data_IF_032182571826
#
_entry.id   IF_032182571826
#
_cell.length_a   1.000
_cell.length_b   1.000
_cell.length_c   1.000
_cell.angle_alpha   90.00
_cell.angle_beta   90.00
_cell.angle_gamma   90.00
#
_symmetry.space_group_name_H-M   'P 1'
#
loop_
_entity.id
_entity.type
_entity.pdbx_description
1 polymer ?
#
# COMPACT_ATOMS: atom_id res chain seq x y z
N UNK A 1 8.64 23.58 18.82
CA UNK A 1 9.21 24.48 17.88
C UNK A 1 10.14 24.30 16.81
N UNK A 2 9.97 23.13 16.15
CA UNK A 2 10.89 23.17 15.12
C UNK A 2 10.68 22.20 13.75
N UNK A 3 9.21 21.88 13.48
CA UNK A 3 8.08 21.23 12.77
C UNK A 3 7.99 21.89 11.71
N UNK A 4 8.03 23.22 11.82
CA UNK A 4 7.69 24.25 10.65
C UNK A 4 8.51 24.50 10.05
N UNK A 5 9.37 24.39 9.54
CA UNK A 5 10.48 24.44 8.24
C UNK A 5 10.27 23.50 7.04
N UNK A 6 10.06 22.25 7.45
CA UNK A 6 10.25 21.32 7.15
C UNK A 6 9.33 20.82 5.68
N UNK A 7 7.61 21.52 5.95
CA UNK A 7 6.72 21.42 5.26
C UNK A 7 7.45 21.67 3.69
N UNK A 8 7.87 22.89 3.48
CA UNK A 8 8.08 23.48 2.19
C UNK A 8 9.17 22.99 1.34
N UNK A 9 9.69 21.85 1.33
CA UNK A 9 10.94 21.32 0.32
C UNK A 9 10.38 20.28 -0.89
N UNK A 10 9.11 19.90 0.05
CA UNK A 10 8.57 18.59 -0.62
C UNK A 10 6.54 18.51 -1.38
N UNK A 11 7.03 19.43 -1.56
CA UNK A 11 5.35 19.46 -2.74
C UNK A 11 5.40 20.07 -4.02
N UNK A 12 6.79 20.49 -4.37
CA UNK A 12 7.13 20.89 -5.80
C UNK A 12 7.56 19.93 -7.05
N UNK A 13 7.94 18.77 -6.89
CA UNK A 13 8.53 17.78 -7.83
C UNK A 13 7.50 17.29 -8.39
N UNK A 14 6.42 17.36 -8.43
CA UNK A 14 5.64 16.47 -9.16
C UNK A 14 3.83 16.91 -9.71
N UNK A 15 3.93 18.31 -8.97
CA UNK A 15 2.84 18.49 -9.10
C UNK A 15 2.87 19.97 -10.05
N UNK A 16 3.24 19.62 -11.53
CA UNK A 16 2.35 20.37 -13.03
C UNK A 16 0.84 19.69 -12.85
N UNK A 17 0.40 20.57 -11.94
CA UNK A 17 -1.22 20.42 -12.23
C UNK A 17 -1.93 19.51 -10.92
N UNK A 18 -1.77 19.27 -9.75
CA UNK A 18 -2.15 19.44 -7.77
C UNK A 18 -2.30 20.13 -7.19
N UNK A 19 -3.26 20.06 -6.06
CA UNK A 19 -3.06 21.04 -5.41
C UNK A 19 -1.76 20.45 -4.08
N UNK A 20 -1.87 21.49 -3.31
CA UNK A 20 -0.67 22.05 -2.09
C UNK A 20 -1.01 22.45 -1.21
N UNK A 21 -0.82 21.80 0.05
CA UNK A 21 -1.18 22.32 1.58
C UNK A 21 -0.27 23.10 2.04
N UNK A 22 -0.39 24.10 2.84
CA UNK A 22 0.66 25.05 3.25
C UNK A 22 0.25 25.82 4.37
N UNK A 23 0.94 26.19 5.49
CA UNK A 23 0.88 26.61 6.90
C UNK A 23 1.57 27.99 7.26
N UNK A 24 1.02 28.68 8.34
CA UNK A 24 2.02 29.82 8.79
C UNK A 24 2.38 30.09 10.05
N UNK A 25 3.32 30.13 10.87
CA UNK A 25 4.02 30.29 11.88
C UNK A 25 5.72 30.42 12.27
N UNK A 26 5.95 31.56 12.66
CA UNK A 26 7.38 31.71 13.54
C UNK A 26 8.70 31.33 13.06
N UNK A 27 10.12 31.90 13.14
CA UNK A 27 11.25 32.83 12.70
C UNK A 27 12.37 31.97 12.56
N UNK A 28 13.41 31.89 11.96
CA UNK A 28 14.24 31.52 11.09
C UNK A 28 15.35 30.89 12.34
N UNK A 29 15.61 29.64 12.64
CA UNK A 29 16.35 29.09 13.42
C UNK A 29 17.77 28.57 12.41
N UNK A 30 18.99 28.77 13.02
CA UNK A 30 20.14 28.70 12.54
C UNK A 30 20.86 27.24 11.82
N UNK A 31 21.91 27.24 11.15
CA UNK A 31 21.93 26.29 10.31
C UNK A 31 23.31 25.57 10.49
N UNK A 32 23.26 24.81 11.63
CA UNK A 32 23.69 24.03 12.60
C UNK A 32 23.27 22.48 11.94
N UNK A 33 21.82 22.47 12.23
CA UNK A 33 21.14 20.86 12.27
C UNK A 33 21.26 20.08 11.11
N UNK A 34 21.20 20.67 10.03
CA UNK A 34 21.06 20.53 8.32
C UNK A 34 22.44 19.41 8.34
N UNK A 35 23.30 19.60 8.95
CA UNK A 35 24.54 18.34 8.42
C UNK A 35 24.17 16.86 9.02
N UNK A 36 23.86 16.84 10.17
CA UNK A 36 23.50 15.76 10.99
C UNK A 36 22.21 15.43 9.79
N UNK A 37 21.42 15.79 9.51
CA UNK A 37 20.00 15.49 8.82
C UNK A 37 20.18 14.97 7.17
N UNK A 38 21.03 15.30 6.77
CA UNK A 38 21.60 14.99 5.28
C UNK A 38 22.30 13.19 5.52
N UNK A 39 23.18 13.45 6.41
CA UNK A 39 23.23 11.97 6.39
C UNK A 39 22.62 11.01 7.02
N UNK A 40 21.81 11.03 7.72
CA UNK A 40 20.98 10.37 7.75
C UNK A 40 19.78 10.11 6.64
N UNK A 41 19.53 10.70 5.34
CA UNK A 41 18.51 10.48 4.15
C UNK A 41 19.45 9.86 3.54
N UNK A 42 21.34 10.07 3.23
CA UNK A 42 21.99 9.57 2.73
C UNK A 42 22.10 7.49 3.03
N UNK A 43 21.74 7.72 4.66
CA UNK A 43 22.05 6.29 4.53
C UNK A 43 20.89 5.60 4.68
N UNK A 44 19.77 5.81 4.28
CA UNK A 44 18.62 5.00 3.71
C UNK A 44 18.70 5.40 2.29
N UNK A 45 19.21 6.10 1.32
CA UNK A 45 19.46 6.43 -0.42
C UNK A 45 20.45 4.59 -0.34
N UNK A 46 21.32 4.66 0.82
CA UNK A 46 22.43 3.76 0.14
C UNK A 46 21.55 2.87 0.92
N UNK A 47 20.88 2.56 1.77
CA UNK A 47 20.03 1.08 2.37
C UNK A 47 19.52 0.31 0.93
N UNK A 48 18.51 1.47 0.30
CA UNK A 48 17.40 1.29 -1.11
C UNK A 48 18.63 0.81 -2.44
N UNK A 49 20.12 1.53 -2.62
CA UNK A 49 20.88 0.80 -3.36
C UNK A 49 21.18 -0.37 -2.92
N UNK A 50 21.10 -1.13 -1.90
CA UNK A 50 21.87 -2.35 -1.46
C UNK A 50 20.29 -3.00 -0.90
N UNK A 51 19.54 -2.99 -2.05
CA UNK A 51 19.25 -4.84 -1.53
C UNK A 51 18.52 -5.21 -2.38
N UNK A 52 19.51 -6.71 -2.64
CA UNK A 52 18.78 -8.13 -2.78
C UNK A 52 19.65 -9.45 -3.04
N UNK A 53 20.22 -9.59 -1.92
CA UNK A 53 21.31 -10.62 -1.71
C UNK A 53 20.08 -11.71 -1.17
N UNK A 54 19.35 -12.70 -2.08
CA UNK A 54 18.04 -13.24 -1.94
C UNK A 54 18.54 -14.51 -1.19
N UNK A 55 18.23 -14.79 -0.10
CA UNK A 55 17.99 -16.45 0.59
C UNK A 55 17.48 -17.43 -0.25
N UNK A 56 18.07 -17.93 -0.97
CA UNK A 56 17.44 -19.23 -1.83
C UNK A 56 18.13 -20.65 -0.93
N UNK A 57 16.97 -21.01 -0.45
CA UNK A 57 17.25 -22.26 0.23
C UNK A 57 17.45 -23.53 -1.23
N UNK A 58 18.20 -24.28 -0.56
CA UNK A 58 19.11 -25.03 -0.73
C UNK A 58 18.18 -26.43 -1.58
N UNK A 59 18.14 -26.77 -3.29
CA UNK A 59 17.24 -28.05 -3.95
C UNK A 59 18.66 -28.12 -4.55
N UNK A 60 19.45 -29.38 -4.49
CA UNK A 60 20.02 -29.98 -5.63
C UNK A 60 19.27 -30.97 -6.64
N UNK A 61 19.16 -30.72 -7.73
CA UNK A 61 19.68 -31.91 -8.75
C UNK A 61 20.33 -31.22 -10.24
N UNK A 62 21.20 -32.46 -10.64
CA UNK A 62 22.40 -32.09 -11.94
C UNK A 62 21.19 -32.65 -12.94
N UNK A 63 21.74 -32.18 -14.12
CA UNK A 63 22.41 -32.61 -15.15
C UNK A 63 22.72 -31.70 -16.74
N UNK A 64 23.57 -32.19 -17.25
CA UNK A 64 24.14 -32.34 -18.47
C UNK A 64 23.82 -31.24 -19.73
N UNK A 65 25.32 -30.79 -19.54
CA UNK A 65 25.66 -30.14 -21.01
C UNK A 65 25.75 -31.10 -22.27
N UNK A 66 25.19 -30.87 -22.97
CA UNK A 66 25.50 -30.39 -24.47
C UNK A 66 25.41 -29.69 -25.87
N UNK A 67 26.25 -29.15 -27.03
CA UNK A 67 25.55 -28.18 -27.48
C UNK A 67 25.92 -28.60 -28.82
N UNK A 68 24.76 -27.99 -29.85
CA UNK A 68 25.10 -28.22 -31.25
C UNK A 68 24.22 -26.95 -31.94
N UNK A 69 24.70 -25.58 -32.40
CA UNK A 69 24.98 -25.23 -34.19
C UNK A 69 23.66 -25.66 -35.08
N UNK A 70 22.91 -24.29 -35.68
CA UNK A 70 23.81 -23.84 -37.13
C UNK A 70 23.00 -22.82 -37.47
N UNK A 71 23.65 -21.76 -38.03
CA UNK A 71 23.34 -20.66 -39.05
C UNK A 71 22.35 -20.15 -39.17
N UNK A 72 22.35 -18.42 -39.08
CA UNK A 72 22.78 -17.97 -40.22
C UNK A 72 21.86 -17.81 -40.97
N UNK A 73 20.94 -16.23 -40.93
CA UNK A 73 20.91 -15.42 -42.02
C UNK A 73 21.10 -13.88 -41.87
N UNK A 74 21.96 -13.24 -42.31
CA UNK A 74 22.20 -11.81 -41.69
C UNK A 74 21.38 -10.95 -43.09
N UNK A 75 20.39 -10.00 -42.66
CA UNK A 75 19.91 -8.43 -43.27
C UNK A 75 19.21 -7.93 -42.60
N UNK A 76 20.01 -6.41 -42.55
CA UNK A 76 19.32 -5.63 -41.61
C UNK A 76 20.11 -4.25 -41.50
N UNK A 77 20.77 -2.93 -41.52
CA UNK A 77 21.44 -1.71 -41.44
C UNK A 77 21.27 -1.68 -39.95
N UNK A 78 21.92 -0.97 -38.76
CA UNK A 78 21.73 -0.95 -37.52
C UNK A 78 20.90 0.30 -37.15
N UNK A 79 19.49 0.37 -37.23
CA UNK A 79 19.07 1.10 -36.65
C UNK A 79 19.33 1.15 -34.93
N UNK A 80 20.20 2.33 -34.68
CA UNK A 80 20.32 2.82 -33.28
C UNK A 80 19.35 2.91 -32.30
N UNK A 81 18.96 2.31 -31.89
CA UNK A 81 17.24 2.10 -30.48
C UNK A 81 18.22 2.75 -29.55
N UNK A 82 18.16 4.49 -29.63
CA UNK A 82 18.05 5.24 -28.24
C UNK A 82 16.94 5.00 -27.50
N UNK A 83 17.42 4.06 -26.51
CA UNK A 83 16.16 3.59 -25.38
C UNK A 83 15.67 4.63 -24.63
N UNK A 84 16.70 5.41 -24.52
CA UNK A 84 16.46 6.50 -23.40
C UNK A 84 16.11 8.33 -23.69
N UNK A 85 15.85 8.69 -24.67
CA UNK A 85 15.55 9.68 -24.83
C UNK A 85 14.10 10.20 -24.63
N UNK A 86 13.76 11.17 -23.90
CA UNK A 86 12.41 11.82 -23.39
C UNK A 86 11.37 12.03 -24.68
N UNK A 87 10.10 11.56 -24.67
CA UNK A 87 9.48 11.52 -25.77
C UNK A 87 9.52 9.89 -26.43
N UNK A 88 9.97 8.86 -26.44
CA UNK A 88 10.31 7.52 -27.23
C UNK A 88 9.20 6.87 -26.25
N UNK A 89 8.40 6.66 -25.42
CA UNK A 89 7.22 6.15 -24.51
C UNK A 89 6.24 6.44 -25.55
N UNK A 90 5.72 7.86 -25.81
CA UNK A 90 4.71 8.40 -26.38
C UNK A 90 4.12 7.40 -27.90
N UNK A 91 5.70 8.06 -28.68
CA UNK A 91 5.67 7.35 -29.87
C UNK A 91 5.21 5.55 -30.16
N UNK A 92 5.52 5.11 -29.24
CA UNK A 92 5.72 3.62 -28.63
C UNK A 92 3.97 3.64 -29.04
N UNK A 93 3.78 3.96 -27.87
CA UNK A 93 1.67 3.98 -27.59
C UNK A 93 1.01 4.48 -28.91
N UNK A 94 1.69 5.38 -29.80
CA UNK A 94 1.20 5.86 -30.83
C UNK A 94 1.12 4.81 -32.05
N UNK A 95 2.19 4.05 -32.26
CA UNK A 95 2.10 3.53 -33.53
C UNK A 95 1.66 1.74 -33.12
N UNK A 96 1.32 1.21 -31.46
CA UNK A 96 0.45 0.26 -31.27
C UNK A 96 -1.00 0.85 -31.51
N UNK A 97 -1.62 1.79 -31.37
CA UNK A 97 -2.86 1.78 -31.69
C UNK A 97 -3.12 1.84 -33.57
N UNK A 98 -2.27 2.00 -34.28
CA UNK A 98 -2.29 2.37 -35.83
C UNK A 98 -1.96 1.28 -36.66
N UNK A 99 -1.32 -0.18 -35.53
CA UNK A 99 -1.44 -1.27 -35.89
C UNK A 99 -2.37 -2.51 -35.63
N UNK A 100 -3.42 -1.87 -34.66
CA UNK A 100 -4.95 -2.50 -34.40
C UNK A 100 -6.42 -1.82 -35.40
N UNK A 101 -6.06 -1.26 -36.09
CA UNK A 101 -7.06 -0.66 -37.41
C UNK A 101 -6.63 -1.41 -38.76
N UNK A 102 -6.19 -2.11 -38.78
CA UNK A 102 -6.25 -2.45 -40.21
C UNK A 102 -6.40 -4.17 -40.30
N UNK A 103 -7.25 -4.90 -40.34
CA UNK A 103 -7.55 -5.71 -41.18
C UNK A 103 -9.63 -6.79 -40.81
N UNK A 104 -10.05 -7.01 -42.16
CA UNK A 104 -11.48 -7.41 -41.81
C UNK A 104 -11.27 -8.50 -41.49
N UNK A 105 -12.50 -9.60 -40.72
CA UNK A 105 -13.19 -10.45 -41.00
C UNK A 105 -12.18 -12.01 -40.87
N UNK A 106 -12.98 -12.67 -39.88
CA UNK A 106 -12.98 -14.14 -40.08
C UNK A 106 -14.01 -14.38 -38.09
N UNK A 107 -14.76 -14.95 -38.38
CA UNK A 107 -15.89 -15.53 -37.98
C UNK A 107 -15.50 -16.49 -36.41
N UNK A 108 -16.17 -15.62 -35.63
CA UNK A 108 -16.87 -16.62 -34.85
C UNK A 108 -16.64 -17.34 -33.73
N UNK A 109 -16.25 -17.46 -32.99
CA UNK A 109 -16.79 -18.54 -31.81
C UNK A 109 -16.52 -17.44 -30.47
N UNK A 110 -17.26 -17.01 -29.89
CA UNK A 110 -16.82 -15.94 -28.36
C UNK A 110 -18.29 -16.93 -27.92
N UNK A 111 -17.81 -17.82 -26.89
CA UNK A 111 -18.49 -18.48 -25.84
C UNK A 111 -19.07 -17.49 -25.53
N UNK A 112 -20.80 -17.01 -25.49
CA UNK A 112 -21.18 -15.99 -24.33
C UNK A 112 -21.79 -16.93 -23.10
N UNK A 113 -20.97 -17.58 -22.07
CA UNK A 113 -21.52 -18.16 -21.11
C UNK A 113 -21.96 -17.11 -20.20
N UNK A 114 -23.24 -16.80 -20.50
CA UNK A 114 -24.66 -16.53 -19.65
C UNK A 114 -23.81 -16.16 -18.19
N UNK A 115 -23.73 -14.83 -18.09
CA UNK A 115 -23.04 -14.41 -16.60
C UNK A 115 -24.36 -14.81 -15.35
N UNK A 116 -24.93 -15.64 -14.83
CA UNK A 116 -25.15 -16.06 -13.53
C UNK A 116 -25.82 -14.89 -13.24
N UNK A 117 -27.29 -14.47 -12.92
CA UNK A 117 -26.86 -13.51 -11.88
C UNK A 117 -26.96 -13.78 -10.48
N UNK A 118 -26.97 -12.46 -9.73
CA UNK A 118 -26.56 -12.88 -8.02
C UNK A 118 -28.14 -12.83 -7.49
N UNK A 119 -28.54 -13.31 -6.71
CA UNK A 119 -30.02 -13.00 -6.07
C UNK A 119 -30.05 -12.13 -5.60
N UNK A 120 -31.71 -11.12 -5.81
CA UNK A 120 -31.71 -9.74 -5.12
C UNK A 120 -32.11 -10.38 -3.27
N UNK A 121 -32.58 -11.45 -3.30
CA UNK A 121 -32.94 -11.57 -2.19
C UNK A 121 -32.29 -12.96 -1.28
N UNK A 122 -32.33 -13.24 0.02
CA UNK A 122 -31.58 -14.94 0.30
C UNK A 122 -32.76 -16.10 -0.30
N UNK A 123 -32.10 -17.04 -0.98
CA UNK A 123 -33.01 -18.02 -1.43
C UNK A 123 -33.02 -19.18 0.11
N UNK A 124 -33.67 -20.17 -0.22
CA UNK A 124 -34.17 -21.21 0.15
C UNK A 124 -33.07 -22.29 -0.27
N UNK A 125 -32.34 -23.38 0.01
CA UNK A 125 -31.98 -24.71 -0.66
C UNK A 125 -32.42 -25.03 -1.61
N UNK A 126 -33.69 -25.08 -1.70
CA UNK A 126 -34.27 -25.66 -3.00
C UNK A 126 -34.31 -24.86 -4.43
N UNK A 127 -33.77 -23.80 -3.98
CA UNK A 127 -34.07 -22.12 -5.30
C UNK A 127 -32.36 -22.33 -5.48
N UNK A 128 -31.41 -22.44 -4.16
CA UNK A 128 -30.05 -22.79 -4.61
C UNK A 128 -29.81 -23.83 -5.17
N UNK A 129 -30.15 -25.04 -5.26
CA UNK A 129 -30.12 -26.43 -6.02
C UNK A 129 -30.45 -26.00 -7.66
N UNK A 130 -31.60 -25.44 -7.85
CA UNK A 130 -32.03 -25.16 -9.03
C UNK A 130 -31.80 -24.09 -9.96
N UNK A 131 -30.93 -22.85 -9.26
CA UNK A 131 -29.83 -22.49 -9.62
C UNK A 131 -28.51 -22.52 -9.84
N UNK A 132 -28.27 -23.55 -8.76
CA UNK A 132 -27.01 -24.81 -9.40
C UNK A 132 -26.95 -24.85 -10.84
N UNK A 133 -28.28 -25.87 -11.25
CA UNK A 133 -28.90 -26.92 -11.89
C UNK A 133 -28.33 -25.97 -13.38
N UNK A 134 -29.22 -24.93 -13.24
CA UNK A 134 -29.58 -23.82 -14.62
C UNK A 134 -28.60 -23.10 -15.06
N UNK A 135 -27.43 -23.18 -13.89
CA UNK A 135 -26.14 -22.45 -14.59
C UNK A 135 -24.82 -23.39 -15.03
N UNK A 136 -25.21 -24.68 -15.29
CA UNK A 136 -25.03 -25.91 -16.22
C UNK A 136 -23.67 -26.45 -14.98
N UNK A 137 -24.05 -26.27 -13.85
CA UNK A 137 -22.97 -26.79 -13.28
C UNK A 137 -21.38 -26.34 -13.05
N UNK A 138 -21.72 -25.11 -13.06
CA UNK A 138 -20.11 -24.22 -12.31
C UNK A 138 -19.23 -24.98 -11.65
N UNK A 139 -17.89 -25.46 -11.91
CA UNK A 139 -17.29 -25.94 -10.67
C UNK A 139 -16.75 -25.14 -9.65
N UNK A 140 -17.17 -25.32 -8.20
CA UNK A 140 -17.04 -24.47 -7.27
C UNK A 140 -18.42 -23.28 -7.39
N UNK A 141 -19.79 -23.63 -7.77
CA UNK A 141 -20.69 -22.77 -7.90
C UNK A 141 -20.75 -22.16 -6.68
N UNK A 142 -20.32 -22.50 -5.54
CA UNK A 142 -20.68 -21.64 -4.02
C UNK A 142 -19.40 -20.57 -3.89
N UNK A 143 -18.33 -20.99 -4.44
CA UNK A 143 -17.04 -19.90 -4.75
C UNK A 143 -17.48 -18.95 -5.19
N UNK A 144 -17.91 -19.24 -7.02
CA UNK A 144 -18.19 -18.20 -7.81
C UNK A 144 -19.21 -17.70 -7.31
N UNK A 145 -19.99 -17.85 -6.95
CA UNK A 145 -21.42 -17.02 -6.38
C UNK A 145 -20.76 -16.21 -5.40
N UNK A 146 -20.08 -16.42 -4.41
CA UNK A 146 -19.55 -15.48 -3.50
C UNK A 146 -18.92 -14.50 -4.21
N UNK A 147 -18.00 -14.86 -4.68
CA UNK A 147 -16.95 -14.05 -5.43
C UNK A 147 -17.69 -13.14 -6.66
N UNK A 148 -19.03 -13.24 -6.67
CA UNK A 148 -19.93 -12.39 -7.56
C UNK A 148 -20.57 -11.06 -6.71
N UNK A 149 -20.88 -11.82 -5.38
CA UNK A 149 -21.52 -11.15 -4.30
C UNK A 149 -20.65 -10.03 -3.97
N UNK A 150 -19.26 -10.57 -3.43
CA UNK A 150 -18.04 -9.90 -3.05
C UNK A 150 -17.80 -9.08 -4.02
N UNK A 151 -17.95 -8.77 -5.42
CA UNK A 151 -17.87 -7.76 -6.42
C UNK A 151 -18.88 -6.82 -6.56
N UNK A 152 -20.13 -6.91 -5.97
CA UNK A 152 -21.58 -6.72 -6.14
C UNK A 152 -21.95 -5.99 -4.80
N UNK A 153 -20.74 -5.84 -3.46
CA UNK A 153 -21.58 -5.72 -2.25
C UNK A 153 -22.67 -6.49 -2.13
N UNK A 154 -23.43 -7.31 -2.40
CA UNK A 154 -24.50 -7.93 -2.56
C UNK A 154 -24.78 -8.21 -1.14
N UNK A 155 -26.48 -7.90 -0.67
CA UNK A 155 -26.90 -8.25 0.79
C UNK A 155 -26.14 -9.69 1.82
N UNK A 156 -25.87 -9.65 2.65
CA UNK A 156 -24.97 -10.60 3.81
C UNK A 156 -25.92 -11.30 3.76
N UNK A 157 -27.52 -11.60 4.07
CA UNK A 157 -28.09 -12.51 4.19
C UNK A 157 -28.07 -13.18 3.08
N UNK A 158 -28.18 -12.98 1.68
CA UNK A 158 -28.41 -13.51 0.67
C UNK A 158 -26.75 -14.90 0.50
N UNK A 159 -25.74 -14.04 1.36
CA UNK A 159 -24.25 -14.97 1.34
C UNK A 159 -24.79 -16.11 2.27
N UNK A 160 -25.28 -15.70 3.57
CA UNK A 160 -25.45 -16.66 4.87
C UNK A 160 -26.37 -17.85 4.13
N UNK A 161 -27.36 -17.36 3.17
CA UNK A 161 -28.29 -18.47 2.35
C UNK A 161 -27.76 -19.65 1.57
N UNK A 162 -26.64 -18.74 1.27
CA UNK A 162 -25.78 -19.46 0.64
C UNK A 162 -24.98 -20.60 1.03
N UNK A 163 -24.38 -20.07 2.31
CA UNK A 163 -23.66 -20.84 2.83
C UNK A 163 -24.44 -22.46 4.24
N UNK A 164 -25.88 -21.47 4.16
CA UNK A 164 -26.97 -22.51 5.03
C UNK A 164 -27.13 -23.94 4.20
N UNK A 165 -27.18 -23.21 2.80
CA UNK A 165 -27.08 -24.34 1.12
C UNK A 165 -25.79 -25.35 1.05
N UNK A 166 -25.12 -24.77 1.43
CA UNK A 166 -23.76 -25.32 1.27
C UNK A 166 -23.08 -26.01 2.26
N UNK A 167 -23.85 -25.84 3.53
CA UNK A 167 -23.71 -26.19 4.55
C UNK A 167 -24.18 -27.81 5.01
N UNK A 168 -25.77 -27.73 4.29
CA UNK A 168 -26.13 -29.28 3.96
C UNK A 168 -25.83 -30.13 2.83
N UNK A 169 -25.08 -29.89 1.93
CA UNK A 169 -24.55 -30.31 1.23
C UNK A 169 -23.39 -31.17 1.32
N UNK A 170 -23.14 -32.73 1.12
CA UNK A 170 -22.58 -33.74 1.52
C UNK A 170 -21.03 -33.50 2.17
N UNK A 171 -20.38 -32.35 1.19
CA UNK A 171 -19.02 -31.92 1.66
C UNK A 171 -18.81 -30.67 2.21
N UNK A 172 -19.78 -30.28 3.21
CA UNK A 172 -20.06 -28.94 3.90
C UNK A 172 -19.26 -27.84 3.72
N UNK A 173 -19.22 -26.96 4.24
CA UNK A 173 -18.50 -25.55 4.21
C UNK A 173 -16.90 -25.48 3.67
N UNK A 174 -16.46 -24.97 2.40
CA UNK A 174 -15.08 -24.88 2.49
C UNK A 174 -14.51 -24.25 3.03
N UNK A 175 -12.90 -24.03 3.58
CA UNK A 175 -12.47 -23.07 3.86
C UNK A 175 -12.13 -21.65 2.95
N UNK A 176 -12.33 -21.96 1.29
CA UNK A 176 -12.13 -20.88 0.86
C UNK A 176 -13.37 -20.24 0.78
N UNK A 177 -14.57 -20.69 0.89
CA UNK A 177 -15.79 -20.24 0.83
C UNK A 177 -15.96 -19.27 1.88
N UNK A 178 -15.92 -20.11 3.24
CA UNK A 178 -15.47 -18.66 4.89
C UNK A 178 -14.93 -18.21 4.22
N UNK A 179 -13.74 -18.43 3.84
CA UNK A 179 -13.11 -17.05 3.47
C UNK A 179 -13.28 -15.58 2.67
N UNK A 180 -13.83 -16.44 1.78
CA UNK A 180 -14.91 -15.25 1.06
C UNK A 180 -15.95 -14.70 1.55
N UNK A 181 -16.98 -15.49 2.14
CA UNK A 181 -17.65 -14.98 3.62
C UNK A 181 -17.19 -13.96 3.76
N UNK A 182 -16.12 -14.39 4.71
CA UNK A 182 -15.12 -13.05 5.67
C UNK A 182 -14.96 -11.89 4.90
N UNK A 183 -14.58 -11.98 3.99
CA UNK A 183 -14.04 -10.80 3.25
C UNK A 183 -15.37 -9.95 2.99
N UNK A 184 -16.49 -10.59 2.46
CA UNK A 184 -17.73 -9.48 2.69
C UNK A 184 -17.83 -9.41 4.22
N UNK A 185 -18.12 -10.07 5.16
CA UNK A 185 -18.40 -9.35 6.22
C UNK A 185 -17.49 -8.26 6.43
N UNK A 186 -15.88 -8.33 6.12
CA UNK A 186 -15.27 -7.65 6.46
C UNK A 186 -15.44 -6.01 5.91
N UNK A 187 -15.79 -6.50 4.49
CA UNK A 187 -15.99 -4.84 3.88
C UNK A 187 -17.40 -4.37 4.39
N UNK A 188 -18.40 -4.94 5.07
CA UNK A 188 -19.35 -4.60 5.05
C UNK A 188 -19.83 -4.32 6.76
N UNK A 189 -18.58 -4.24 7.58
CA UNK A 189 -18.44 -3.78 8.70
C UNK A 189 -19.24 -5.01 9.46
N UNK A 190 -19.50 -5.94 8.87
CA UNK A 190 -20.21 -6.85 9.92
C UNK A 190 -19.40 -7.67 11.26
N UNK A 191 -19.27 -6.81 12.40
CA UNK A 191 -18.62 -7.78 13.56
C UNK A 191 -19.15 -8.73 13.80
N UNK A 192 -20.46 -8.73 14.05
CA UNK A 192 -20.86 -10.02 14.71
C UNK A 192 -20.95 -11.25 13.44
N UNK A 193 -20.28 -11.06 12.30
CA UNK A 193 -20.44 -12.05 11.78
C UNK A 193 -19.07 -12.29 11.22
N UNK A 194 -18.01 -11.44 11.69
CA UNK A 194 -16.60 -12.00 11.62
C UNK A 194 -16.72 -12.49 12.98
N UNK A 195 -17.04 -12.51 13.91
CA UNK A 195 -17.14 -13.53 15.36
C UNK A 195 -17.27 -14.99 14.97
N UNK A 196 -18.25 -14.82 14.57
CA UNK A 196 -19.29 -16.32 14.10
C UNK A 196 -17.95 -16.99 13.18
N UNK A 197 -17.54 -16.23 11.80
CA UNK A 197 -16.87 -16.73 11.18
C UNK A 197 -15.21 -17.72 11.78
N UNK A 198 -14.82 -16.70 12.39
CA UNK A 198 -13.81 -16.79 13.32
C UNK A 198 -14.34 -17.80 14.23
N UNK A 199 -15.24 -18.37 15.04
CA UNK A 199 -14.85 -19.40 15.75
C UNK A 199 -15.71 -20.80 14.83
N UNK A 200 -16.42 -20.34 13.78
CA UNK A 200 -16.73 -21.64 12.48
C UNK A 200 -15.08 -22.46 12.02
N UNK A 201 -13.95 -21.00 11.76
CA UNK A 201 -13.24 -21.87 11.06
C UNK A 201 -12.17 -22.34 12.07
N UNK A 202 -11.97 -21.48 13.35
CA UNK A 202 -11.09 -22.20 14.74
C UNK A 202 -11.23 -23.58 15.00
N UNK A 203 -12.53 -23.70 14.75
CA UNK A 203 -13.51 -25.17 15.15
C UNK A 203 -12.73 -25.97 13.98
N UNK A 204 -13.20 -25.40 12.78
CA UNK A 204 -12.89 -26.60 11.76
C UNK A 204 -11.56 -26.54 11.03
N UNK A 205 -10.76 -25.79 11.61
CA UNK A 205 -9.10 -25.98 10.62
C UNK A 205 -8.26 -25.55 11.72
N UNK A 206 -7.08 -26.32 11.77
CA UNK A 206 -5.90 -26.22 12.64
C UNK A 206 -5.21 -25.00 12.24
N UNK A 207 -5.40 -24.74 11.46
CA UNK A 207 -4.32 -23.01 10.74
C UNK A 207 -4.95 -22.15 10.11
N UNK A 208 -4.77 -20.95 10.23
CA UNK A 208 -4.73 -19.87 9.11
C UNK A 208 -4.44 -19.38 8.08
N UNK A 209 -4.06 -19.14 6.86
CA UNK A 209 -3.11 -18.89 6.18
C UNK A 209 -3.44 -17.03 6.37
N UNK A 210 -1.84 -16.01 5.57
CA UNK A 210 -2.08 -15.34 6.00
C UNK A 210 -3.20 -14.51 5.46
N UNK A 211 -3.81 -14.84 4.30
CA UNK A 211 -4.95 -14.01 4.06
C UNK A 211 -5.90 -13.93 4.84
N UNK A 212 -6.46 -14.79 5.40
CA UNK A 212 -7.71 -15.12 6.77
C UNK A 212 -7.13 -14.26 7.90
N UNK A 213 -5.96 -14.80 8.24
CA UNK A 213 -5.49 -13.58 9.72
C UNK A 213 -5.13 -12.41 9.29
N UNK A 214 -4.96 -11.74 8.03
CA UNK A 214 -5.00 -9.91 7.67
C UNK A 214 -6.79 -9.62 7.29
N UNK A 215 -7.77 -10.73 6.95
CA UNK A 215 -9.20 -10.22 7.39
C UNK A 215 -9.60 -10.16 8.74
N UNK A 216 -9.06 -11.00 9.77
CA UNK A 216 -10.01 -11.22 11.16
C UNK A 216 -9.12 -9.97 11.24
N UNK A 217 -7.65 -9.54 11.61
CA UNK A 217 -6.80 -8.36 12.20
C UNK A 217 -7.47 -7.16 11.32
N UNK A 218 -8.22 -7.24 10.10
CA UNK A 218 -8.97 -5.96 9.82
C UNK A 218 -10.09 -6.14 10.35
N UNK A 219 -11.19 -7.30 11.07
CA UNK A 219 -12.52 -7.32 11.15
C UNK A 219 -12.26 -7.20 12.89
N UNK A 220 -11.86 -7.28 13.43
CA UNK A 220 -11.62 -7.11 14.64
C UNK A 220 -11.40 -5.95 15.20
N UNK A 221 -10.24 -5.31 14.31
CA UNK A 221 -9.65 -4.10 14.71
C UNK A 221 -10.22 -2.84 15.08
N UNK A 222 -11.67 -2.50 15.04
CA UNK A 222 -12.61 -1.48 15.26
C UNK A 222 -13.97 -2.24 16.33
N UNK A 223 -13.33 -3.31 16.98
CA UNK A 223 -14.18 -3.79 17.59
C UNK A 223 -14.14 -4.06 19.28
N UNK A 224 -15.04 -4.31 19.94
CA UNK A 224 -14.57 -4.76 21.92
C UNK A 224 -13.58 -5.73 21.46
N UNK A 225 -12.92 -6.26 20.38
CA UNK A 225 -12.10 -7.56 20.10
C UNK A 225 -10.89 -6.88 19.54
N UNK A 226 -10.83 -6.07 19.48
CA UNK A 226 -9.67 -5.41 19.31
C UNK A 226 -8.47 -5.78 19.42
N UNK A 227 -8.21 -6.14 20.71
CA UNK A 227 -7.22 -7.33 21.52
C UNK A 227 -7.04 -8.51 20.78
N UNK A 228 -7.53 -9.41 20.09
CA UNK A 228 -7.27 -10.80 19.20
C UNK A 228 -7.01 -9.67 18.01
N UNK A 229 -6.91 -8.73 17.73
CA UNK A 229 -6.06 -8.55 16.15
C UNK A 229 -4.46 -8.19 16.54
N UNK A 230 -4.11 -7.77 17.62
CA UNK A 230 -3.14 -7.48 17.88
C UNK A 230 -2.22 -8.75 18.39
N UNK A 231 -2.95 -10.05 19.11
CA UNK A 231 -3.02 -11.35 19.11
C UNK A 231 -2.22 -12.50 17.84
N UNK A 232 -3.18 -12.08 16.85
CA UNK A 232 -3.17 -12.34 15.21
C UNK A 232 -2.29 -11.62 14.90
N UNK A 233 -1.67 -10.13 14.78
CA UNK A 233 -0.55 -9.32 14.56
C UNK A 233 0.57 -10.66 15.07
N UNK A 234 0.81 -10.76 16.52
CA UNK A 234 2.01 -11.07 16.95
C UNK A 234 2.10 -12.78 16.33
N UNK A 235 0.95 -13.48 16.20
CA UNK A 235 1.14 -14.68 15.83
C UNK A 235 2.09 -14.90 14.24
N UNK A 236 1.43 -13.45 13.46
CA UNK A 236 1.72 -13.71 12.21
C UNK A 236 3.55 -13.76 12.16
N UNK A 237 3.94 -12.49 12.98
CA UNK A 237 5.23 -11.99 13.07
C UNK A 237 5.78 -13.61 12.82
N UNK A 238 5.84 -14.24 13.67
CA UNK A 238 6.47 -15.52 14.59
C UNK A 238 6.75 -16.41 12.89
N UNK A 239 6.37 -16.05 12.15
CA UNK A 239 6.90 -16.68 10.94
C UNK A 239 6.35 -16.53 9.54
N UNK A 240 6.21 -15.11 9.36
CA UNK A 240 6.28 -14.35 8.16
C UNK A 240 6.58 -12.54 8.55
N UNK A 241 7.02 -11.72 7.97
CA UNK A 241 6.80 -10.42 8.61
C UNK A 241 5.63 -9.59 7.98
N UNK A 242 4.72 -9.45 8.59
CA UNK A 242 3.48 -8.74 8.78
C UNK A 242 3.16 -7.67 7.58
N UNK A 243 1.81 -7.16 7.04
CA UNK A 243 2.00 -6.31 6.23
C UNK A 243 1.93 -5.12 6.59
N UNK A 244 2.40 -3.77 5.36
CA UNK A 244 1.75 -2.87 6.15
C UNK A 244 0.25 -2.36 6.71
N UNK A 245 -0.68 -2.80 5.69
CA UNK A 245 -1.96 -3.16 6.19
C UNK A 245 -2.17 -3.77 7.58
N UNK A 246 -1.45 -4.74 8.17
CA UNK A 246 -1.47 -5.36 9.38
C UNK A 246 -1.51 -4.95 10.54
N UNK A 247 -0.26 -3.82 10.19
CA UNK A 247 -0.25 -2.64 11.42
C UNK A 247 -1.08 -1.60 11.78
N UNK A 248 -1.04 -1.44 10.29
CA UNK A 248 -2.01 -0.12 9.85
C UNK A 248 -3.57 -0.66 11.01
N UNK A 249 -3.80 -1.50 10.80
CA UNK A 249 -5.84 -1.85 10.78
C UNK A 249 -5.27 -1.90 12.54
N UNK A 250 -3.93 -2.43 13.26
CA UNK A 250 -3.80 -2.60 14.77
C UNK A 250 -3.75 -1.30 15.10
N UNK A 251 -2.63 -0.13 14.65
CA UNK A 251 -2.34 0.97 14.82
C UNK A 251 -4.24 1.73 14.84
N UNK A 252 -4.72 1.73 13.98
CA UNK A 252 -5.56 2.22 14.05
C UNK A 252 -7.16 1.40 14.93
N UNK A 253 -6.78 0.44 15.36
CA UNK A 253 -7.63 0.07 16.57
C UNK A 253 -7.51 0.26 18.14
N UNK A 254 -5.88 0.64 17.77
CA UNK A 254 -5.46 1.45 18.69
C UNK A 254 -5.65 2.45 19.29
N UNK A 255 -5.61 3.23 18.40
CA UNK A 255 -6.32 4.80 18.29
C UNK A 255 -7.73 4.81 18.74
N UNK A 256 -8.61 4.10 17.97
CA UNK A 256 -10.01 4.13 18.44
C UNK A 256 -10.13 3.76 19.96
N UNK A 257 -9.50 2.98 20.31
CA UNK A 257 -9.59 2.33 21.69
C UNK A 257 -8.71 3.43 23.02
N UNK A 258 -8.24 4.08 22.48
CA UNK A 258 -7.22 5.16 22.89
C UNK A 258 -6.13 4.60 23.67
N UNK A 259 -5.54 3.76 23.16
CA UNK A 259 -4.47 3.08 23.55
C UNK A 259 -2.95 3.62 22.30
N UNK A 260 -2.73 5.19 22.94
CA UNK A 260 -1.73 6.27 21.76
C UNK A 260 -0.56 5.03 22.23
N UNK A 261 -0.13 5.00 23.63
CA UNK A 261 1.08 3.97 23.78
C UNK A 261 1.49 2.54 22.96
N UNK A 262 0.21 1.97 22.28
CA UNK A 262 0.68 0.75 21.53
C UNK A 262 0.57 1.16 20.38
N UNK A 263 -0.30 2.46 19.66
CA UNK A 263 -0.45 3.01 18.64
C UNK A 263 1.13 3.22 17.79
N UNK A 264 1.45 4.08 18.90
CA UNK A 264 3.54 4.28 18.60
C UNK A 264 4.14 3.43 18.64
N UNK A 265 3.80 1.93 19.38
CA UNK A 265 4.84 1.39 19.71
C UNK A 265 4.48 0.39 18.53
N UNK A 266 3.51 0.15 17.54
CA UNK A 266 3.23 -0.52 16.30
C UNK A 266 3.71 0.50 15.87
N UNK A 267 3.64 1.33 15.17
CA UNK A 267 3.92 2.42 14.04
C UNK A 267 5.40 2.80 14.28
N UNK A 268 6.40 2.25 15.14
CA UNK A 268 7.79 2.78 15.28
C UNK A 268 8.36 1.14 14.65
N UNK A 269 7.86 0.05 15.24
CA UNK A 269 7.80 -1.35 15.16
C UNK A 269 8.00 -1.25 13.13
N UNK A 270 6.80 -0.98 12.75
CA UNK A 270 6.80 -1.28 11.42
C UNK A 270 7.85 -0.39 10.41
N UNK A 271 8.28 0.55 11.43
CA UNK A 271 9.24 1.47 10.44
C UNK A 271 10.43 0.81 10.66
N UNK A 272 11.13 0.26 11.70
CA UNK A 272 12.11 -0.95 12.21
C UNK A 272 12.55 -2.02 11.14
N UNK A 273 11.42 -2.56 11.00
CA UNK A 273 11.02 -3.57 9.78
C UNK A 273 11.12 -3.11 8.41
N UNK A 274 11.71 -1.80 8.26
CA UNK A 274 11.86 -1.11 6.82
C UNK A 274 10.71 -1.29 5.79
N UNK A 275 9.16 -0.48 6.65
CA UNK A 275 7.67 -0.67 6.12
C UNK A 275 7.29 0.75 6.17
N UNK A 276 6.81 0.72 4.83
CA UNK A 276 6.18 1.97 4.57
C UNK A 276 4.78 2.14 5.15
N UNK A 277 4.39 2.86 6.11
CA UNK A 277 3.18 3.69 7.06
C UNK A 277 1.96 3.67 5.71
N UNK A 278 0.81 2.98 5.62
CA UNK A 278 -0.19 3.09 4.67
C UNK A 278 -0.79 4.36 5.81
N UNK A 279 -0.89 4.67 4.75
CA UNK A 279 -1.85 6.00 4.56
C UNK A 279 -3.10 5.94 5.70
N UNK A 280 -3.84 5.42 5.36
CA UNK A 280 -5.25 5.39 6.49
C UNK A 280 -4.65 5.08 8.02
N UNK A 281 -3.16 4.31 8.15
CA UNK A 281 -2.93 4.72 9.56
C UNK A 281 -2.38 5.47 10.05
N UNK A 282 -1.52 6.38 9.31
CA UNK A 282 -1.58 7.65 9.66
C UNK A 282 -2.69 8.70 9.78
N UNK A 283 -3.83 8.97 8.98
CA UNK A 283 -4.77 9.77 8.97
C UNK A 283 -5.58 9.25 10.43
N UNK A 284 -5.12 7.89 10.71
CA UNK A 284 -5.95 8.05 11.91
C UNK A 284 -5.33 8.40 13.39
N UNK A 285 -3.86 8.59 13.04
CA UNK A 285 -3.08 9.43 14.13
C UNK A 285 -3.29 10.78 14.29
N UNK A 286 -3.66 11.26 12.83
CA UNK A 286 -4.05 12.59 12.78
C UNK A 286 -5.67 13.11 13.47
N UNK A 287 -6.21 11.42 13.05
CA UNK A 287 -7.68 11.84 13.49
C UNK A 287 -8.06 11.12 15.19
N UNK A 288 -7.24 11.26 16.11
CA UNK A 288 -6.62 10.72 17.01
C UNK A 288 -7.68 11.87 17.89
N UNK A 289 -8.35 11.44 19.08
CA UNK A 289 -9.71 12.13 19.99
C UNK A 289 -8.39 12.73 20.79
N UNK A 290 -9.37 14.47 20.62
CA UNK A 290 -8.35 15.47 21.07
C UNK A 290 -7.81 15.10 22.41
N UNK A 291 -8.02 14.59 23.67
CA UNK A 291 -7.92 13.80 24.64
C UNK A 291 -6.76 13.02 24.58
N UNK A 292 -6.00 12.57 23.42
CA UNK A 292 -5.07 11.74 23.49
C UNK A 292 -4.54 12.72 23.06
N UNK A 293 -4.17 13.99 22.58
CA UNK A 293 -3.51 14.77 21.80
C UNK A 293 -2.24 15.70 22.67
N UNK A 294 -1.66 15.21 23.83
CA UNK A 294 -1.09 15.91 24.46
C UNK A 294 0.29 16.55 24.06
N UNK A 295 1.17 17.13 24.54
CA UNK A 295 2.29 17.48 23.89
C UNK A 295 3.77 16.45 23.01
N UNK A 296 3.40 15.23 24.00
CA UNK A 296 4.43 14.49 23.36
C UNK A 296 3.41 13.71 22.20
N UNK A 297 2.47 13.33 21.99
CA UNK A 297 1.88 12.73 21.02
C UNK A 297 1.77 13.71 19.90
N UNK A 298 1.59 14.96 20.49
CA UNK A 298 1.45 16.15 19.00
C UNK A 298 2.88 16.32 18.73
N UNK A 299 4.05 16.13 19.62
CA UNK A 299 5.87 15.61 19.19
C UNK A 299 5.61 14.76 18.01
N UNK A 300 5.34 13.50 18.46
CA UNK A 300 5.20 12.30 17.44
C UNK A 300 4.92 12.71 16.14
N UNK A 301 3.51 12.95 16.12
CA UNK A 301 3.23 13.48 15.09
C UNK A 301 3.68 14.36 14.22
N UNK A 302 4.13 14.98 14.50
CA UNK A 302 5.70 16.10 13.91
C UNK A 302 6.76 15.38 13.63
N UNK A 303 6.93 14.39 14.28
CA UNK A 303 8.16 13.55 13.43
C UNK A 303 7.37 12.02 12.42
N UNK A 304 6.05 12.19 12.06
CA UNK A 304 5.52 12.09 10.86
C UNK A 304 5.60 12.62 9.95
N UNK A 305 5.32 14.06 9.38
CA UNK A 305 6.06 14.90 8.45
C UNK A 305 7.35 14.91 8.23
N UNK A 306 8.42 14.89 9.50
CA UNK A 306 10.21 14.61 9.09
C UNK A 306 10.07 13.32 7.98
N UNK A 307 9.27 12.24 8.69
CA UNK A 307 9.19 10.84 7.86
C UNK A 307 8.72 11.54 6.38
N UNK A 308 7.64 12.12 6.24
CA UNK A 308 7.14 12.16 4.79
C UNK A 308 8.40 13.15 3.99
N UNK A 309 8.93 14.04 4.44
CA UNK A 309 10.07 14.78 3.90
C UNK A 309 11.20 13.93 3.63
N UNK A 310 11.78 12.69 4.50
CA UNK A 310 12.83 12.54 4.34
C UNK A 310 12.68 11.09 3.29
N UNK A 311 11.40 10.61 2.75
CA UNK A 311 11.01 9.30 2.47
C UNK A 311 10.11 10.08 0.67
N UNK A 312 10.34 11.12 0.97
CA UNK A 312 9.41 11.94 0.17
C UNK A 312 8.11 11.27 -0.48
N UNK A 313 7.35 11.37 0.78
CA UNK A 313 5.99 10.73 0.55
C UNK A 313 5.13 12.09 0.17
N UNK A 314 3.67 12.38 -0.34
CA UNK A 314 3.24 13.16 -0.76
C UNK A 314 2.03 12.34 -0.18
N UNK A 315 1.01 12.67 0.66
CA UNK A 315 0.07 12.09 1.31
C UNK A 315 -1.40 12.87 0.07
N UNK A 316 -2.38 12.02 0.21
CA UNK A 316 -3.57 12.12 -0.50
C UNK A 316 -4.03 13.02 0.13
N UNK A 317 -5.66 13.44 -0.53
CA UNK A 317 -6.44 14.46 0.00
C UNK A 317 -7.08 13.93 0.70
N UNK A 318 -7.34 12.50 1.43
CA UNK A 318 -8.31 12.47 2.75
C UNK A 318 -7.20 12.75 3.74
N UNK A 319 -6.49 12.33 3.36
CA UNK A 319 -4.88 12.66 4.34
C UNK A 319 -4.42 14.31 4.44
N UNK A 320 -5.06 14.80 3.63
CA UNK A 320 -4.16 16.62 3.86
C UNK A 320 -5.30 17.07 4.55
N UNK A 321 -6.61 17.15 4.30
CA UNK A 321 -7.44 17.08 5.21
C UNK A 321 -7.71 16.99 6.45
N UNK A 322 -7.25 15.31 6.93
CA UNK A 322 -7.28 14.94 8.20
C UNK A 322 -5.76 16.28 8.62
N UNK A 323 -4.72 16.44 8.38
CA UNK A 323 -3.65 17.19 8.46
C UNK A 323 -4.25 18.32 8.94
N UNK A 324 -4.82 19.29 7.82
CA UNK A 324 -5.49 20.22 7.98
C UNK A 324 -6.03 20.38 9.34
N UNK A 325 -6.90 20.00 9.38
CA UNK A 325 -8.27 19.92 10.77
C UNK A 325 -7.35 19.75 11.69
N UNK A 326 -6.77 19.15 11.84
CA UNK A 326 -5.44 18.75 13.22
C UNK A 326 -4.43 19.66 12.94
N UNK A 327 -4.07 20.22 12.60
CA UNK A 327 -3.25 21.76 12.97
C UNK A 327 -4.50 23.10 13.06
N UNK A 328 -5.46 23.26 12.53
CA UNK A 328 -6.57 24.13 12.86
C UNK A 328 -6.70 24.11 14.27
N UNK A 329 -6.68 22.58 14.75
CA UNK A 329 -7.55 22.44 16.56
C UNK A 329 -6.22 22.30 17.10
N UNK A 330 -5.10 22.99 16.92
CA UNK A 330 -4.49 23.21 18.07
C UNK A 330 -4.37 24.11 19.11
N UNK A 331 -4.90 23.84 20.65
CA UNK A 331 -5.27 25.15 21.07
C UNK A 331 -3.98 26.49 21.42
N UNK A 332 -4.46 27.53 21.58
CA UNK A 332 -3.25 28.44 21.51
C UNK A 332 -2.83 29.25 20.48
N UNK A 333 -2.87 28.44 19.20
CA UNK A 333 -2.33 28.57 17.98
C UNK A 333 -3.39 29.05 17.03
N UNK A 334 -2.86 29.93 15.88
CA UNK A 334 -3.82 30.39 15.36
C UNK A 334 -3.67 29.77 13.87
N UNK A 335 -3.52 28.38 13.33
CA UNK A 335 -3.04 28.21 12.40
C UNK A 335 -4.54 27.77 11.38
N UNK A 336 -4.28 28.61 10.27
CA UNK A 336 -4.80 28.20 8.94
C UNK A 336 -4.15 27.49 8.03
N UNK A 337 -4.99 26.23 7.39
CA UNK A 337 -4.82 25.62 6.00
C UNK A 337 -5.14 25.95 4.83
N UNK A 338 -4.63 25.92 3.96
CA UNK A 338 -5.62 26.27 2.80
C UNK A 338 -4.44 25.03 1.36
N UNK A 339 -5.49 25.08 0.46
CA UNK A 339 -4.98 24.59 -0.54
C UNK A 339 -4.88 25.07 -1.38
N UNK A 340 -3.90 25.30 -1.77
CA UNK A 340 -2.97 26.11 -3.21
C UNK A 340 -2.16 25.67 -4.20
N UNK A 341 -1.84 26.40 -5.23
CA UNK A 341 -0.62 25.92 -5.91
C UNK A 341 0.60 26.63 -5.97
N UNK A 342 1.61 26.55 -6.31
CA UNK A 342 3.19 27.69 -6.42
C UNK A 342 2.61 28.01 -7.90
N UNK A 343 3.18 29.02 -7.76
CA UNK A 343 3.77 29.87 -9.10
C UNK A 343 4.47 29.17 -9.72
N UNK A 344 5.31 29.91 -11.15
CA UNK A 344 6.12 29.38 -12.12
C UNK A 344 7.47 29.97 -10.69
N UNK A 345 7.55 31.06 -10.05
CA UNK A 345 8.27 31.36 -9.11
C UNK A 345 9.01 30.79 -8.25
N UNK A 346 7.89 29.83 -7.61
CA UNK A 346 8.34 29.07 -6.92
C UNK A 346 7.74 29.60 -5.49
N UNK A 347 6.64 30.46 -5.70
CA UNK A 347 5.64 30.76 -4.30
C UNK A 347 4.76 30.42 -4.15
N UNK A 348 4.42 30.22 -2.92
CA UNK A 348 2.55 29.95 -2.57
C UNK A 348 1.82 30.85 -3.28
N UNK A 349 0.51 30.55 -3.82
CA UNK A 349 -0.66 31.48 -3.89
C UNK A 349 -1.34 32.11 -3.26
N UNK A 350 -1.51 31.53 -1.81
CA UNK A 350 -2.03 32.00 -0.62
C UNK A 350 -1.19 32.54 0.38
N UNK A 351 -0.16 32.12 0.85
CA UNK A 351 0.75 32.75 1.85
C UNK A 351 1.55 33.69 1.38
N UNK A 352 1.95 33.77 -0.11
CA UNK A 352 3.35 34.42 -0.88
C UNK A 352 4.60 33.80 -0.36
N UNK A 353 4.71 32.76 0.70
CA UNK A 353 6.32 32.43 0.89
C UNK A 353 6.80 31.75 -0.34
N UNK A 354 7.75 32.18 -0.62
CA UNK A 354 8.92 31.27 -1.25
C UNK A 354 9.29 29.87 -0.98
N UNK A 355 9.05 28.85 -1.79
CA UNK A 355 9.03 27.26 -1.32
C UNK A 355 10.68 27.34 -1.19
N UNK A 356 11.21 26.11 -0.51
CA UNK A 356 13.00 25.68 -0.55
C UNK A 356 13.11 25.74 -1.85
N UNK A 357 14.61 26.22 -2.23
CA UNK A 357 15.30 25.75 -3.36
C UNK A 357 15.34 24.54 -3.27
N UNK A 358 15.11 23.81 -5.02
CA UNK A 358 16.15 22.56 -5.45
C UNK A 358 17.02 22.87 -5.88
N UNK A 359 17.86 23.91 -5.45
CA UNK A 359 18.76 23.81 -6.04
C UNK A 359 19.82 23.51 -4.75
N UNK A 360 20.85 22.48 -4.87
CA UNK A 360 22.12 22.45 -4.01
C UNK A 360 22.66 23.35 -3.61
N UNK A 361 23.25 23.58 -2.72
CA UNK A 361 24.31 24.77 -1.93
C UNK A 361 25.37 23.89 -2.32
N UNK A 362 27.26 24.17 -3.12
CA UNK A 362 27.76 23.87 -3.11
C UNK A 362 28.74 22.89 -1.89
N UNK A 363 28.11 23.41 -0.95
CA UNK A 363 29.01 22.42 0.50
C UNK A 363 27.72 21.09 0.47
N UNK A 364 26.25 20.52 -0.13
CA UNK A 364 25.20 19.58 0.40
C UNK A 364 25.67 19.53 -0.97
N UNK A 365 26.15 19.35 -2.38
CA UNK A 365 26.47 18.58 -3.17
C UNK A 365 27.91 18.01 -3.33
N UNK A 366 29.20 19.07 -2.63
CA UNK A 366 29.79 18.16 -2.40
C UNK A 366 29.85 16.85 -1.16
N UNK A 367 29.17 17.11 -0.20
CA UNK A 367 28.77 15.89 0.44
C UNK A 367 27.83 14.83 -0.23
N UNK A 368 26.79 15.49 -0.92
CA UNK A 368 25.84 14.03 -1.32
C UNK A 368 27.07 13.49 -2.60
N UNK A 369 27.98 14.07 -3.62
CA UNK A 369 28.73 13.46 -4.11
C UNK A 369 29.89 12.85 -3.58
N UNK A 370 30.77 12.91 -2.11
CA UNK A 370 31.16 12.27 -1.67
C UNK A 370 30.77 10.59 -1.21
N UNK A 371 29.50 10.90 -0.78
CA UNK A 371 28.93 9.96 -0.29
C UNK A 371 28.50 8.81 -1.44
N UNK A 372 28.14 8.96 -2.49
CA UNK A 372 27.71 8.90 -3.78
C UNK A 372 29.08 7.91 -4.14
N UNK A 373 30.45 8.99 -4.38
CA UNK A 373 31.29 8.01 -4.74
C UNK A 373 32.02 6.84 -3.96
N UNK A 374 31.78 7.24 -3.07
CA UNK A 374 32.06 5.90 -1.31
C UNK A 374 31.15 4.66 -1.74
N UNK A 375 30.01 4.42 -2.14
CA UNK A 375 29.12 3.47 -1.94
C UNK A 375 28.86 3.11 -3.17
N UNK A 376 29.19 3.63 -4.42
CA UNK A 376 29.51 3.28 -5.74
C UNK A 376 30.87 2.58 -6.19
N UNK A 377 32.12 3.82 -5.91
CA UNK A 377 33.45 2.90 -6.64
C UNK A 377 34.23 2.75 -5.30
N UNK A 378 33.93 2.72 -4.27
CA UNK A 378 34.85 1.83 -2.88
C UNK A 378 34.03 0.85 -2.71
N UNK A 379 32.44 0.45 -2.92
CA UNK A 379 32.25 -0.35 -2.92
C UNK A 379 31.69 -1.90 -1.80
N UNK A 380 31.37 -1.63 -0.75
CA UNK A 380 31.16 -2.75 0.20
C UNK A 380 30.93 -4.00 0.06
N UNK A 381 30.60 -4.29 -1.48
CA UNK A 381 29.51 -5.51 -1.87
C UNK A 381 30.68 -6.07 -3.06
N UNK A 382 31.68 -6.96 -1.98
CA UNK A 382 32.64 -7.79 -3.57
C UNK A 382 31.47 -8.77 -3.94
N UNK A 383 30.47 -9.41 -4.11
CA UNK A 383 29.75 -10.03 -4.46
C UNK A 383 29.39 -9.26 -6.42
N UNK A 384 29.31 -8.00 -5.79
CA UNK A 384 28.93 -6.85 -7.15
C UNK A 384 30.26 -7.14 -8.84
N UNK A 385 29.63 -8.34 -9.29
CA UNK A 385 30.75 -8.65 -10.37
C UNK A 385 30.63 -7.62 -11.59
N UNK A 386 30.70 -6.08 -11.50
CA UNK A 386 30.68 -5.05 -12.68
C UNK A 386 32.29 -5.36 -12.47
N UNK A 387 32.70 -5.08 -13.46
CA UNK A 387 34.06 -4.93 -14.05
C UNK A 387 34.51 -3.47 -13.80
N UNK A 388 35.57 -3.01 -13.61
CA UNK A 388 35.92 -1.28 -14.03
C UNK A 388 36.28 -0.82 -15.32
N UNK A 389 36.54 -2.55 -16.24
CA UNK A 389 36.64 -2.23 -17.64
C UNK A 389 35.76 -2.76 -18.28
#
# INVERSE_FOLDING_TARGET
MMGLRIFYLTLCIKSYGRNVLMWHGVPPLNCHEGRERLLKNIRTISKCLGVRAGDNNKNSFARQSKPSKNKFDRNGSPHSITVFSAGAAKARSEGMQHKAKASPDSDNISSQKERVQIPLGPLHAKEWSKLKEESGRIHGFEDYMMAQMISTNSNINVAKSLLVFAAKEQSGISYKLLLKYLALCVRQNQAAEVCDVYNIMKNKFKAFDTGAYSLFIKGFSLTDRWRDSISMLETLKKTITPSPKNYGYCIQGAIYHKDDKLAWALYNEMLEADLTPCEDAIQSLFNADPALQDETFRNKLFGVFDYFRDHQIYPGEPLMQSIKSWFESIPNESWRGHLSTVSENGHCQVCKQQLESIHLMPEEYRTLKDVFLQSVIEGHDTFRKTTPQ
#
